data_IF_733748591717
#
_entry.id   IF_733748591717
#
_cell.length_a   1.000
_cell.length_b   1.000
_cell.length_c   1.000
_cell.angle_alpha   90.00
_cell.angle_beta   90.00
_cell.angle_gamma   90.00
#
_symmetry.space_group_name_H-M   'P 1'
#
loop_
_entity.id
_entity.type
_entity.pdbx_description
1 polymer ?
#
# COMPACT_ATOMS: atom_id res chain seq x y z
N UNK A 1 -62.56 -75.29 9.76
CA UNK A 1 -62.18 -74.61 8.41
C UNK A 1 -62.29 -73.21 8.71
N UNK A 2 -61.09 -72.81 9.41
CA UNK A 2 -60.59 -71.17 9.06
C UNK A 2 -59.32 -70.89 8.08
N UNK A 3 -59.96 -70.06 7.45
CA UNK A 3 -58.91 -69.12 6.49
C UNK A 3 -57.97 -68.19 7.06
N UNK A 4 -57.31 -67.96 7.03
CA UNK A 4 -56.41 -66.43 7.79
C UNK A 4 -56.16 -65.41 6.81
N UNK A 5 -56.83 -64.20 7.44
CA UNK A 5 -56.66 -62.87 7.25
C UNK A 5 -55.45 -62.54 6.50
N UNK A 6 -54.76 -62.52 5.47
CA UNK A 6 -53.37 -61.51 5.27
C UNK A 6 -53.08 -60.09 5.39
N UNK A 7 -52.86 -60.18 6.36
CA UNK A 7 -52.62 -58.23 6.56
C UNK A 7 -51.59 -57.86 5.73
N UNK A 8 -51.75 -56.79 4.11
CA UNK A 8 -50.44 -56.08 3.81
C UNK A 8 -50.15 -54.84 4.42
N UNK A 9 -49.10 -54.89 5.42
CA UNK A 9 -48.32 -53.49 6.08
C UNK A 9 -47.61 -52.91 5.00
N UNK A 10 -48.11 -51.96 4.88
CA UNK A 10 -47.36 -50.72 3.34
C UNK A 10 -46.71 -50.35 4.60
N UNK A 11 -45.27 -50.64 4.11
CA UNK A 11 -44.27 -49.66 5.15
C UNK A 11 -43.90 -48.00 3.99
N UNK A 12 -44.44 -46.97 4.50
CA UNK A 12 -44.35 -45.68 3.80
C UNK A 12 -42.98 -45.27 4.54
N UNK A 13 -41.80 -45.05 3.70
CA UNK A 13 -40.39 -44.34 3.70
C UNK A 13 -40.65 -42.83 3.50
N UNK A 14 -40.52 -42.42 4.89
CA UNK A 14 -40.37 -41.12 4.66
C UNK A 14 -38.50 -40.50 4.59
N UNK A 15 -38.45 -40.41 3.57
CA UNK A 15 -37.75 -39.78 3.46
C UNK A 15 -36.98 -38.49 3.64
N UNK A 16 -36.75 -38.07 4.81
CA UNK A 16 -36.31 -36.82 6.06
C UNK A 16 -35.26 -36.32 4.71
N UNK A 17 -35.80 -34.97 4.05
CA UNK A 17 -34.83 -34.22 3.82
C UNK A 17 -34.22 -33.79 4.83
N UNK A 18 -33.01 -34.03 5.31
CA UNK A 18 -31.53 -33.26 6.43
C UNK A 18 -31.62 -32.05 5.59
N UNK A 19 -31.90 -30.87 5.96
CA UNK A 19 -31.14 -29.78 5.71
C UNK A 19 -30.22 -29.02 6.56
N UNK A 20 -29.09 -29.89 5.88
CA UNK A 20 -27.66 -29.43 6.30
C UNK A 20 -28.13 -27.67 6.83
N UNK A 21 -28.16 -27.34 7.78
CA UNK A 21 -28.19 -25.80 8.65
C UNK A 21 -26.56 -25.84 8.23
N UNK A 22 -26.52 -24.53 7.86
CA UNK A 22 -24.95 -24.21 7.76
C UNK A 22 -24.73 -23.21 9.37
N UNK A 23 -24.12 -24.05 9.53
CA UNK A 23 -23.73 -22.93 11.10
C UNK A 23 -23.04 -21.99 10.98
N UNK A 24 -23.79 -20.45 11.01
CA UNK A 24 -22.67 -19.92 11.17
C UNK A 24 -21.75 -20.11 12.30
N UNK A 25 -20.43 -19.81 11.70
CA UNK A 25 -19.20 -19.70 12.69
C UNK A 25 -19.26 -19.03 13.38
N UNK A 26 -18.08 -18.93 14.60
CA UNK A 26 -17.96 -18.07 15.83
C UNK A 26 -17.79 -16.50 15.19
N UNK A 27 -18.08 -15.72 15.69
CA UNK A 27 -17.40 -14.74 14.72
C UNK A 27 -15.79 -14.12 14.77
N UNK A 28 -15.08 -14.24 13.65
CA UNK A 28 -13.79 -14.10 13.68
C UNK A 28 -12.98 -12.86 14.22
N UNK A 29 -12.14 -12.77 14.95
CA UNK A 29 -11.32 -11.68 15.26
C UNK A 29 -11.09 -11.09 14.49
N UNK A 30 -10.88 -9.35 14.03
CA UNK A 30 -9.72 -8.80 12.76
C UNK A 30 -8.61 -9.57 12.62
N UNK A 31 -7.78 -10.35 13.22
CA UNK A 31 -6.72 -10.44 12.61
C UNK A 31 -6.69 -12.37 11.75
N UNK A 32 -7.90 -12.88 12.35
CA UNK A 32 -8.63 -14.05 11.90
C UNK A 32 -8.88 -14.06 10.70
N UNK A 33 -10.00 -13.37 10.31
CA UNK A 33 -10.39 -12.49 9.10
C UNK A 33 -9.61 -12.27 7.92
N UNK A 34 -8.12 -11.21 8.34
CA UNK A 34 -7.65 -10.58 7.70
C UNK A 34 -6.91 -12.07 6.52
N UNK A 35 -6.62 -13.22 7.42
CA UNK A 35 -6.51 -14.31 7.19
C UNK A 35 -6.79 -15.39 6.67
N UNK A 36 -8.34 -15.24 6.48
CA UNK A 36 -9.20 -16.17 6.36
C UNK A 36 -8.96 -16.63 5.12
N UNK A 37 -8.98 -17.98 4.96
CA UNK A 37 -8.76 -18.50 3.54
C UNK A 37 -10.23 -19.37 3.05
N UNK A 38 -11.42 -19.43 4.13
CA UNK A 38 -12.50 -20.56 3.93
C UNK A 38 -13.15 -19.71 2.46
N UNK A 39 -14.43 -20.94 1.81
CA UNK A 39 -14.78 -20.44 1.13
C UNK A 39 -16.35 -19.54 1.04
N UNK A 40 -16.52 -19.23 2.41
CA UNK A 40 -17.37 -18.42 2.85
C UNK A 40 -16.90 -16.86 3.14
N UNK A 41 -15.56 -16.59 2.76
CA UNK A 41 -14.61 -15.76 3.14
C UNK A 41 -15.56 -14.28 2.63
N UNK A 42 -15.81 -14.16 1.66
CA UNK A 42 -16.41 -13.07 0.98
C UNK A 42 -17.49 -12.35 1.61
N UNK A 43 -18.88 -13.36 2.17
CA UNK A 43 -19.82 -13.57 2.68
C UNK A 43 -19.10 -13.16 4.03
N UNK A 44 -18.70 -13.58 4.74
CA UNK A 44 -18.31 -12.95 5.74
C UNK A 44 -17.23 -11.07 6.51
N UNK A 45 -16.79 -11.21 5.22
CA UNK A 45 -16.19 -10.05 4.96
C UNK A 45 -17.25 -8.90 4.82
N UNK A 46 -18.52 -8.86 3.92
CA UNK A 46 -19.35 -8.30 3.94
C UNK A 46 -20.20 -7.96 4.92
N UNK A 47 -20.73 -8.84 5.79
CA UNK A 47 -21.48 -8.99 7.01
C UNK A 47 -20.64 -8.42 8.06
N UNK A 48 -19.21 -8.70 8.16
CA UNK A 48 -18.44 -7.79 9.41
C UNK A 48 -18.44 -6.37 8.95
N UNK A 49 -18.27 -6.13 7.58
CA UNK A 49 -18.22 -5.05 7.47
C UNK A 49 -19.24 -4.17 7.44
N UNK A 50 -20.26 -4.32 6.93
CA UNK A 50 -21.53 -3.59 7.44
C UNK A 50 -22.03 -3.81 8.82
N UNK A 51 -21.55 -4.43 9.72
CA UNK A 51 -21.55 -4.29 11.09
C UNK A 51 -20.94 -3.28 11.72
N UNK A 52 -19.70 -3.37 10.97
CA UNK A 52 -19.05 -2.08 11.97
C UNK A 52 -19.48 -0.33 10.62
N UNK A 53 -19.68 -0.32 9.73
CA UNK A 53 -20.22 0.52 8.83
C UNK A 53 -19.41 1.64 8.94
N UNK A 54 -18.24 1.59 9.39
CA UNK A 54 -17.06 2.83 9.05
C UNK A 54 -16.04 2.24 8.53
N UNK A 55 -15.21 2.85 7.72
CA UNK A 55 -13.14 2.20 7.81
C UNK A 55 -12.88 3.86 7.84
N UNK A 56 -11.36 3.45 8.65
CA UNK A 56 -10.81 4.83 8.70
C UNK A 56 -9.22 4.25 7.97
N UNK A 57 -9.08 5.28 6.91
CA UNK A 57 -7.77 5.17 5.83
C UNK A 57 -7.00 6.56 6.05
N UNK A 58 -5.61 6.02 6.49
CA UNK A 58 -4.56 7.22 6.50
C UNK A 58 -3.47 6.32 5.02
N UNK A 59 -3.52 8.12 4.06
CA UNK A 59 -2.48 7.56 3.07
C UNK A 59 -1.80 8.98 2.99
N UNK A 60 -1.02 8.56 1.43
CA UNK A 60 0.23 9.48 1.04
C UNK A 60 -0.16 9.57 0.19
N UNK A 61 -1.12 8.63 -0.85
CA UNK A 61 -1.11 8.63 -2.46
C UNK A 61 -2.32 9.61 -2.30
N UNK A 62 -2.57 10.70 -3.58
CA UNK A 62 -3.89 11.21 -3.72
C UNK A 62 -4.65 10.71 -4.59
N UNK A 63 -4.55 9.57 -5.79
CA UNK A 63 -5.73 9.23 -6.34
C UNK A 63 -5.96 8.14 -5.51
N UNK A 64 -6.02 8.10 -4.22
CA UNK A 64 -6.41 6.50 -3.46
C UNK A 64 -8.03 7.18 -3.07
N UNK A 65 -8.17 7.98 -3.14
CA UNK A 65 -9.24 9.33 -2.72
C UNK A 65 -10.17 8.82 -3.48
N UNK A 66 -10.12 8.39 -5.05
CA UNK A 66 -11.22 8.19 -5.90
C UNK A 66 -11.73 6.42 -5.19
N UNK A 67 -10.39 6.11 -4.73
CA UNK A 67 -10.86 4.51 -4.74
C UNK A 67 -11.89 4.21 -3.37
N UNK A 68 -11.17 5.46 -2.42
CA UNK A 68 -12.20 4.86 -1.22
C UNK A 68 -13.62 5.67 -1.28
N UNK A 69 -13.72 6.57 -2.37
CA UNK A 69 -14.58 6.86 -3.02
C UNK A 69 -15.82 5.50 -3.58
N UNK A 70 -15.37 5.23 -4.56
CA UNK A 70 -15.91 4.07 -5.06
C UNK A 70 -16.21 3.14 -4.40
N UNK A 71 -15.32 2.85 -2.85
CA UNK A 71 -15.50 1.58 -2.15
C UNK A 71 -17.01 2.01 -1.14
N UNK A 72 -16.95 3.36 -1.04
CA UNK A 72 -17.58 3.56 -0.05
C UNK A 72 -19.26 3.42 -0.42
N UNK A 73 -19.34 3.61 -1.65
CA UNK A 73 -20.42 3.74 -3.15
C UNK A 73 -20.96 2.14 -3.04
N UNK A 74 -19.57 1.45 -3.29
CA UNK A 74 -19.73 -0.22 -3.29
C UNK A 74 -20.37 -0.79 -2.45
N UNK A 75 -19.91 -0.50 -1.31
CA UNK A 75 -20.65 -1.38 -0.13
C UNK A 75 -20.98 -0.99 0.81
N UNK A 76 -21.89 0.65 0.71
CA UNK A 76 -22.42 1.70 1.62
C UNK A 76 -21.41 1.15 3.02
N UNK A 77 -20.72 2.09 3.01
CA UNK A 77 -19.67 1.88 4.25
C UNK A 77 -19.35 3.12 4.45
N UNK A 78 -19.25 3.90 5.30
CA UNK A 78 -18.48 5.35 5.44
C UNK A 78 -17.42 5.31 5.40
N UNK A 79 -16.18 5.97 4.44
CA UNK A 79 -15.01 6.18 4.45
C UNK A 79 -14.54 7.21 5.31
N UNK A 80 -13.64 7.08 6.06
CA UNK A 80 -12.98 8.37 7.13
C UNK A 80 -11.53 8.25 6.53
N UNK A 81 -11.18 9.92 5.88
CA UNK A 81 -9.84 9.39 5.89
C UNK A 81 -9.44 10.55 6.19
N UNK A 82 -7.78 10.23 6.16
CA UNK A 82 -7.14 11.33 6.67
C UNK A 82 -5.65 11.42 5.49
N UNK A 83 -5.39 12.38 4.90
CA UNK A 83 -4.22 12.07 3.95
C UNK A 83 -2.95 13.25 4.37
N UNK A 84 -2.13 12.70 4.67
CA UNK A 84 -0.41 13.45 4.76
C UNK A 84 -0.06 12.66 3.86
N UNK A 85 1.48 13.34 4.31
CA UNK A 85 3.02 12.80 3.87
C UNK A 85 3.34 11.44 4.69
N UNK A 86 4.36 11.09 3.94
CA UNK A 86 4.45 9.37 4.35
C UNK A 86 5.00 9.47 5.90
N UNK A 87 5.71 9.97 5.84
CA UNK A 87 6.59 10.38 7.35
C UNK A 87 5.79 10.58 8.89
N UNK A 88 4.36 11.59 8.57
CA UNK A 88 3.51 12.32 9.03
C UNK A 88 2.77 10.66 9.43
N UNK A 89 2.29 10.33 8.28
CA UNK A 89 1.41 8.65 8.70
C UNK A 89 2.30 8.10 9.74
N UNK A 90 3.65 7.56 9.59
CA UNK A 90 4.32 6.79 10.13
C UNK A 90 4.26 7.55 11.39
N UNK A 91 4.85 8.63 12.03
CA UNK A 91 4.97 9.11 13.48
C UNK A 91 3.11 9.18 13.79
N UNK A 92 2.35 9.57 12.91
CA UNK A 92 1.32 9.27 13.67
C UNK A 92 0.62 7.82 14.32
N UNK A 93 0.57 6.94 13.32
CA UNK A 93 0.29 5.44 13.98
C UNK A 93 1.25 5.09 14.86
N UNK A 94 2.24 5.53 15.17
CA UNK A 94 3.34 5.26 16.02
C UNK A 94 2.97 5.63 17.11
N UNK A 95 2.10 7.26 17.09
CA UNK A 95 1.80 7.88 18.24
C UNK A 95 0.77 7.67 18.86
N UNK A 96 -0.59 6.91 18.29
CA UNK A 96 -1.97 6.30 18.27
C UNK A 96 -1.29 4.87 19.13
N UNK A 97 -0.52 4.37 18.44
CA UNK A 97 -0.29 2.61 19.01
C UNK A 97 0.53 2.90 20.54
N UNK A 98 1.41 4.03 20.66
CA UNK A 98 1.55 4.32 22.04
C UNK A 98 1.10 4.37 22.78
N UNK A 99 -0.15 5.72 22.61
CA UNK A 99 -1.68 5.67 23.14
C UNK A 99 -2.32 4.56 23.68
N UNK A 100 -2.24 3.19 22.83
CA UNK A 100 -3.20 2.29 22.89
C UNK A 100 -4.35 2.77 21.84
N UNK A 101 -4.55 3.69 21.22
CA UNK A 101 -4.89 4.31 20.41
C UNK A 101 -5.36 3.51 18.93
N UNK A 102 -6.02 2.83 18.39
CA UNK A 102 -5.70 2.14 17.04
C UNK A 102 -6.89 2.62 16.57
N UNK A 103 -7.18 3.96 15.92
CA UNK A 103 -7.81 4.58 15.18
C UNK A 103 -8.03 4.13 13.84
N UNK A 104 -7.16 3.99 13.12
CA UNK A 104 -6.80 3.15 11.88
C UNK A 104 -7.14 2.05 11.57
N UNK A 105 -7.94 1.83 10.25
CA UNK A 105 -7.96 0.41 9.94
C UNK A 105 -7.06 -0.24 8.32
N UNK A 106 -7.09 1.29 7.62
CA UNK A 106 -5.49 1.19 6.61
C UNK A 106 -4.80 2.10 6.35
N UNK A 107 -3.49 1.76 6.46
CA UNK A 107 -2.57 2.55 5.95
C UNK A 107 -1.99 2.47 4.68
N UNK A 108 -1.96 3.32 3.73
CA UNK A 108 -1.30 3.45 2.40
C UNK A 108 -0.03 4.31 2.60
N UNK A 109 1.09 3.85 2.32
CA UNK A 109 2.49 4.40 2.71
C UNK A 109 3.40 4.40 1.50
N UNK A 110 4.52 5.09 1.36
CA UNK A 110 5.75 4.49 0.68
C UNK A 110 6.10 3.07 1.50
N UNK A 111 6.72 2.64 0.40
CA UNK A 111 7.60 1.25 0.85
C UNK A 111 8.46 1.48 2.42
N UNK A 112 9.83 2.12 2.50
CA UNK A 112 10.10 2.49 3.57
C UNK A 112 9.75 2.95 4.93
N UNK A 113 8.45 3.22 5.05
CA UNK A 113 8.03 4.11 6.12
C UNK A 113 6.98 2.12 6.63
N UNK A 114 6.11 2.25 5.31
CA UNK A 114 5.75 0.91 5.59
C UNK A 114 6.74 -0.35 6.03
N UNK A 115 7.95 -0.79 5.58
CA UNK A 115 8.66 -1.32 6.57
C UNK A 115 9.23 -1.05 8.19
N UNK A 116 9.63 0.64 7.83
CA UNK A 116 9.53 0.91 9.45
C UNK A 116 8.46 0.28 10.30
N UNK A 117 7.24 0.71 9.80
CA UNK A 117 5.84 0.55 10.72
C UNK A 117 6.13 -1.10 10.86
N UNK A 118 6.03 -2.02 9.99
CA UNK A 118 6.42 -3.25 9.97
C UNK A 118 7.90 -3.81 11.08
N UNK A 119 8.76 -2.73 11.05
CA UNK A 119 9.70 -3.59 12.04
C UNK A 119 9.23 -2.86 13.88
N UNK A 120 8.20 -2.16 13.81
CA UNK A 120 7.60 -1.47 15.06
C UNK A 120 6.14 -2.33 15.16
N UNK A 121 5.96 -3.44 14.74
CA UNK A 121 4.77 -3.60 14.66
C UNK A 121 3.38 -3.21 14.96
N UNK A 122 3.57 -2.58 14.34
CA UNK A 122 2.35 -1.47 13.86
C UNK A 122 1.57 -2.05 12.76
N UNK A 123 1.27 -3.22 11.58
CA UNK A 123 1.15 -3.66 10.53
C UNK A 123 0.54 -5.50 11.23
N UNK A 124 -0.27 -6.16 10.38
CA UNK A 124 -0.67 -7.24 10.58
C UNK A 124 -0.88 -7.68 9.45
N UNK A 125 -0.70 -9.31 9.29
CA UNK A 125 -0.36 -9.92 7.98
C UNK A 125 -1.82 -9.89 7.78
N UNK A 126 -1.70 -10.31 6.19
CA UNK A 126 -2.81 -9.95 5.38
C UNK A 126 -2.96 -11.30 4.21
N UNK A 127 -3.67 -12.20 4.21
CA UNK A 127 -3.80 -13.39 2.95
C UNK A 127 -4.91 -12.66 2.56
N UNK A 128 -5.15 -12.20 1.08
CA UNK A 128 -6.14 -12.19 0.02
C UNK A 128 -5.76 -13.27 -0.91
N UNK A 129 -6.74 -13.93 -1.41
CA UNK A 129 -7.07 -14.69 -2.97
C UNK A 129 -6.22 -13.92 -4.22
N UNK A 130 -6.23 -12.56 -4.01
CA UNK A 130 -5.69 -11.72 -4.92
C UNK A 130 -4.42 -11.33 -5.12
N UNK A 131 -3.85 -11.82 -3.89
CA UNK A 131 -2.23 -11.10 -3.59
C UNK A 131 -1.33 -12.34 -4.91
N UNK A 132 -2.05 -13.19 -4.73
CA UNK A 132 -1.31 -13.54 -6.15
C UNK A 132 -0.79 -13.61 -7.72
N UNK A 133 -2.08 -12.41 -7.55
CA UNK A 133 -2.45 -11.66 -8.94
C UNK A 133 -0.93 -10.83 -8.99
N UNK A 134 -0.32 -10.47 -8.28
CA UNK A 134 1.04 -9.45 -7.63
C UNK A 134 2.09 -9.80 -8.31
N UNK A 135 2.64 -8.84 -8.97
CA UNK A 135 4.60 -8.76 -9.02
C UNK A 135 4.90 -9.70 -8.00
N UNK A 136 5.78 -10.48 -7.77
CA UNK A 136 6.24 -11.09 -6.46
C UNK A 136 7.08 -9.69 -5.35
N UNK A 137 7.67 -8.74 -6.39
CA UNK A 137 8.15 -7.74 -5.73
C UNK A 137 7.59 -7.23 -5.17
N UNK A 138 6.26 -7.07 -5.89
CA UNK A 138 5.03 -5.73 -4.42
C UNK A 138 4.65 -7.16 -2.99
N UNK A 139 5.44 -8.32 -2.80
CA UNK A 139 5.26 -9.08 -2.33
C UNK A 139 5.96 -9.34 -1.27
N UNK A 140 6.45 -8.42 -0.03
CA UNK A 140 7.51 -8.61 1.36
C UNK A 140 6.99 -10.19 1.91
N UNK A 141 8.05 -10.70 2.11
CA UNK A 141 8.61 -12.15 2.63
C UNK A 141 7.49 -11.96 3.76
N UNK A 142 7.83 -11.16 4.95
CA UNK A 142 6.87 -10.85 6.53
C UNK A 142 5.05 -10.75 5.89
N UNK A 143 5.08 -10.57 4.57
CA UNK A 143 3.39 -10.65 4.14
C UNK A 143 2.45 -9.36 4.98
N UNK A 144 2.88 -8.11 6.25
CA UNK A 144 2.41 -7.39 6.82
C UNK A 144 2.11 -6.12 5.30
N UNK A 145 2.69 -5.82 4.63
CA UNK A 145 2.18 -4.92 3.85
C UNK A 145 2.31 -5.50 2.02
N UNK A 146 1.71 -4.78 1.63
CA UNK A 146 2.02 -5.22 0.02
C UNK A 146 1.64 -3.75 -0.86
N UNK A 147 2.42 -4.13 -1.80
CA UNK A 147 2.98 -3.31 -2.72
C UNK A 147 1.75 -2.69 -4.11
N UNK A 148 0.87 -1.78 -3.86
CA UNK A 148 0.13 -1.67 -4.70
C UNK A 148 0.23 -0.65 -6.33
N UNK A 149 1.32 -0.02 -5.87
CA UNK A 149 1.71 1.27 -7.03
C UNK A 149 3.21 0.79 -7.19
N UNK A 150 4.14 1.59 -8.50
CA UNK A 150 5.54 1.42 -8.50
C UNK A 150 5.53 2.88 -8.69
N UNK A 151 6.38 2.98 -8.47
CA UNK A 151 7.26 4.68 -8.45
C UNK A 151 7.74 5.16 -9.51
N UNK A 152 8.07 5.66 -10.24
CA UNK A 152 9.35 5.37 -11.57
C UNK A 152 9.60 7.05 -11.52
N UNK A 153 10.83 6.99 -10.61
CA UNK A 153 11.98 8.14 -10.87
C UNK A 153 12.74 8.01 -12.11
N UNK A 154 12.45 9.60 -12.97
CA UNK A 154 12.90 9.47 -14.16
C UNK A 154 13.32 11.32 -13.90
N UNK A 155 14.85 11.41 -14.83
CA UNK A 155 15.12 13.13 -14.50
C UNK A 155 14.02 13.89 -16.16
N UNK A 156 13.97 14.82 -15.47
CA UNK A 156 13.25 16.05 -16.21
C UNK A 156 13.70 16.86 -16.73
N UNK A 157 13.52 17.86 -17.99
CA UNK A 157 14.34 18.82 -17.78
C UNK A 157 13.64 19.78 -18.82
N UNK A 158 13.76 20.97 -18.84
CA UNK A 158 13.72 22.39 -19.26
C UNK A 158 13.77 22.33 -20.96
N UNK A 159 12.62 22.21 -21.65
CA UNK A 159 12.80 22.11 -23.36
C UNK A 159 13.17 23.60 -23.43
N UNK A 160 12.99 24.55 -22.97
CA UNK A 160 13.13 25.83 -23.60
C UNK A 160 14.75 26.61 -23.04
N UNK A 161 15.21 25.89 -21.86
CA UNK A 161 16.72 25.85 -21.03
C UNK A 161 17.53 25.10 -21.79
N UNK A 162 17.20 23.93 -21.69
CA UNK A 162 18.25 22.77 -22.33
C UNK A 162 17.88 22.05 -23.50
N UNK A 163 19.11 21.88 -24.10
CA UNK A 163 18.72 20.93 -25.55
C UNK A 163 18.91 19.60 -25.14
N UNK A 164 18.07 18.49 -26.31
CA UNK A 164 18.02 17.22 -26.05
C UNK A 164 19.37 16.83 -25.92
N UNK A 165 20.70 17.34 -26.80
CA UNK A 165 21.55 17.11 -27.36
C UNK A 165 22.50 17.07 -26.15
N UNK A 166 22.45 18.15 -25.32
CA UNK A 166 22.88 18.81 -24.15
C UNK A 166 22.85 17.85 -22.69
N UNK A 167 21.86 16.83 -22.73
CA UNK A 167 21.42 16.19 -22.04
C UNK A 167 22.60 14.88 -20.82
N UNK A 168 22.58 15.05 -19.38
CA UNK A 168 23.27 14.30 -19.05
C UNK A 168 22.86 12.52 -19.60
N UNK A 169 24.15 11.75 -19.69
CA UNK A 169 23.74 10.10 -19.78
C UNK A 169 24.58 9.29 -18.77
N UNK A 170 24.98 9.93 -17.82
CA UNK A 170 25.10 9.29 -17.16
C UNK A 170 25.51 10.76 -15.51
N UNK A 171 25.28 9.92 -14.16
CA UNK A 171 24.79 10.73 -13.04
C UNK A 171 26.23 11.28 -13.40
N UNK A 172 27.18 11.15 -13.37
CA UNK A 172 28.42 11.62 -13.22
C UNK A 172 28.66 12.91 -14.45
N UNK A 173 27.88 12.44 -15.37
CA UNK A 173 28.03 13.91 -16.19
C UNK A 173 27.22 14.87 -15.82
N UNK A 174 26.59 14.86 -14.45
CA UNK A 174 26.29 16.08 -13.65
C UNK A 174 27.35 17.18 -12.91
N UNK A 175 28.29 16.63 -12.89
CA UNK A 175 29.77 17.05 -12.06
C UNK A 175 30.21 18.29 -13.29
N UNK A 176 29.46 18.11 -14.56
CA UNK A 176 30.04 19.18 -15.38
C UNK A 176 29.79 20.35 -14.98
N UNK A 177 30.45 21.86 -15.36
CA UNK A 177 30.06 23.02 -14.49
C UNK A 177 29.21 23.61 -14.90
N UNK A 178 29.44 23.10 -16.59
CA UNK A 178 27.52 24.01 -17.45
C UNK A 178 26.43 23.46 -16.36
N UNK A 179 26.33 22.41 -15.31
CA UNK A 179 24.51 22.31 -14.48
C UNK A 179 25.08 23.06 -13.12
N UNK A 180 26.09 23.63 -13.09
CA UNK A 180 26.05 24.68 -11.94
C UNK A 180 24.95 25.24 -12.00
N UNK A 181 23.88 25.66 -10.65
CA UNK A 181 22.98 26.21 -10.66
C UNK A 181 21.47 25.75 -11.63
N UNK A 182 21.87 25.02 -12.34
CA UNK A 182 20.84 24.55 -13.25
C UNK A 182 19.97 23.19 -12.54
N UNK A 183 20.28 22.44 -11.41
CA UNK A 183 19.67 20.89 -10.69
C UNK A 183 18.73 21.62 -10.19
N UNK A 184 17.94 20.83 -9.69
CA UNK A 184 16.52 20.34 -9.25
C UNK A 184 16.48 19.15 -8.53
N UNK A 185 16.31 18.82 -6.55
CA UNK A 185 15.89 17.17 -6.79
C UNK A 185 15.03 17.63 -5.65
N UNK A 186 14.17 16.69 -5.60
CA UNK A 186 12.88 16.75 -4.69
C UNK A 186 13.23 16.37 -3.12
N UNK A 187 12.97 17.28 -2.20
CA UNK A 187 13.21 16.51 -0.85
C UNK A 187 12.85 15.13 -0.09
N UNK A 188 11.74 14.80 -0.68
CA UNK A 188 11.23 13.57 -0.58
C UNK A 188 11.90 12.37 -1.15
N UNK A 189 12.77 12.29 -2.38
CA UNK A 189 12.90 11.83 -3.27
C UNK A 189 14.36 10.49 -2.51
N UNK A 190 14.12 10.65 -0.92
CA UNK A 190 14.94 9.02 -0.48
C UNK A 190 15.04 7.80 -1.26
N UNK A 191 14.19 7.28 -1.07
CA UNK A 191 13.94 6.19 -2.11
C UNK A 191 14.64 5.88 -3.32
N UNK A 192 14.56 7.19 -4.18
CA UNK A 192 15.66 7.15 -5.39
C UNK A 192 17.05 6.83 -4.93
N UNK A 193 16.94 8.29 -4.32
CA UNK A 193 18.66 8.23 -4.02
C UNK A 193 19.70 7.13 -3.27
N UNK A 194 18.69 6.40 -2.09
CA UNK A 194 19.39 4.85 -1.84
C UNK A 194 19.16 3.87 -2.55
N UNK A 195 18.31 3.75 -3.83
CA UNK A 195 18.67 2.87 -4.81
C UNK A 195 19.52 3.17 -5.81
N UNK A 196 19.86 4.17 -6.07
CA UNK A 196 20.74 4.71 -6.87
C UNK A 196 22.24 4.79 -6.52
N UNK A 197 22.31 5.12 -4.77
CA UNK A 197 23.76 5.09 -4.05
C UNK A 197 24.03 3.48 -4.18
N UNK A 198 22.67 2.03 -3.97
CA UNK A 198 22.67 1.11 -3.66
C UNK A 198 23.75 0.14 -5.15
N UNK A 199 22.74 0.97 -6.20
CA UNK A 199 23.23 0.79 -7.77
C UNK A 199 24.68 0.54 -8.43
N UNK A 200 24.98 2.37 -7.51
CA UNK A 200 26.50 2.45 -8.00
C UNK A 200 27.47 1.95 -6.54
N UNK A 201 26.91 1.53 -6.38
CA UNK A 201 27.76 0.58 -4.74
C UNK A 201 27.74 2.09 -4.00
N UNK A 202 27.83 1.98 -2.51
CA UNK A 202 27.83 3.10 -1.64
C UNK A 202 29.06 4.07 -1.24
N UNK A 203 29.85 3.58 -1.28
CA UNK A 203 31.19 4.09 -0.92
C UNK A 203 31.20 5.24 -2.26
N UNK A 204 30.73 4.86 -3.67
CA UNK A 204 30.96 5.44 -4.89
C UNK A 204 29.92 6.41 -5.25
N UNK A 205 28.88 6.04 -5.34
CA UNK A 205 27.16 6.31 -5.15
C UNK A 205 27.41 7.92 -4.06
N UNK A 206 27.42 7.41 -2.71
CA UNK A 206 27.32 8.97 -1.68
C UNK A 206 28.53 9.86 -2.61
N UNK A 207 30.04 9.34 -2.87
CA UNK A 207 30.50 10.15 -3.17
C UNK A 207 29.91 11.00 -4.31
N UNK A 208 29.53 9.95 -4.99
CA UNK A 208 29.21 11.25 -6.27
C UNK A 208 28.24 12.34 -6.18
N UNK A 209 27.27 12.19 -5.07
CA UNK A 209 26.64 12.95 -4.77
C UNK A 209 26.74 14.21 -3.85
N UNK A 210 28.13 13.76 -2.68
CA UNK A 210 28.63 14.46 -2.34
C UNK A 210 29.40 15.77 -3.38
N UNK A 211 30.27 15.18 -4.31
CA UNK A 211 30.60 15.96 -5.86
C UNK A 211 29.89 16.63 -5.96
N UNK A 212 28.91 16.06 -6.80
CA UNK A 212 27.66 17.15 -7.26
C UNK A 212 27.27 18.08 -6.44
N UNK A 213 27.27 18.28 -5.40
CA UNK A 213 26.59 19.13 -4.42
C UNK A 213 27.20 20.16 -3.89
N UNK A 214 28.75 19.57 -3.69
CA UNK A 214 30.11 20.48 -3.91
C UNK A 214 30.53 21.56 -5.14
N UNK A 215 30.28 20.40 -6.24
CA UNK A 215 30.09 21.66 -7.71
C UNK A 215 29.12 22.78 -7.73
N UNK A 216 28.11 22.68 -6.84
CA UNK A 216 27.03 23.85 -6.85
C UNK A 216 26.95 24.57 -5.74
N UNK A 217 27.81 25.38 -5.02
CA UNK A 217 27.62 25.98 -3.71
C UNK A 217 26.57 26.61 -3.56
N UNK A 218 25.19 26.80 -4.19
CA UNK A 218 23.85 27.41 -4.67
C UNK A 218 23.15 25.70 -3.40
N UNK A 219 23.53 25.02 -3.51
CA UNK A 219 23.18 23.76 -2.56
C UNK A 219 23.07 23.78 -1.15
N UNK A 220 24.56 24.42 -0.78
CA UNK A 220 24.98 24.60 0.73
C UNK A 220 24.29 25.06 1.69
N UNK A 221 23.19 24.63 2.05
CA UNK A 221 21.91 24.55 3.07
C UNK A 221 20.55 25.03 2.29
N UNK A 222 20.75 24.79 1.24
CA UNK A 222 19.11 25.39 0.54
C UNK A 222 18.87 23.60 -0.67
N UNK A 223 18.65 22.84 0.10
CA UNK A 223 17.98 21.80 -0.86
C UNK A 223 16.64 22.40 -0.33
N UNK A 224 16.18 23.35 -1.27
CA UNK A 224 14.96 23.98 -2.14
C UNK A 224 14.19 23.26 -2.60
N UNK A 225 14.14 21.94 -2.07
CA UNK A 225 12.64 20.86 -2.86
C UNK A 225 11.73 21.91 -2.80
N UNK A 226 11.51 22.37 -4.38
CA UNK A 226 9.75 22.88 -4.35
C UNK A 226 9.23 21.05 -4.92
N UNK A 227 8.40 20.80 -4.14
CA UNK A 227 7.78 19.34 -4.88
C UNK A 227 7.19 19.84 -6.48
N UNK A 228 7.96 19.06 -7.47
CA UNK A 228 7.39 19.49 -8.48
C UNK A 228 6.28 18.49 -8.49
N UNK A 229 4.84 19.07 -7.90
CA UNK A 229 3.56 17.99 -8.18
C UNK A 229 3.54 18.22 -9.47
N UNK A 230 3.39 19.28 -11.10
CA UNK A 230 3.08 18.94 -11.74
C UNK A 230 4.06 19.55 -12.70
N UNK A 231 3.94 19.17 -14.38
CA UNK A 231 4.68 19.88 -15.15
C UNK A 231 5.07 21.00 -15.36
N UNK A 232 3.48 21.76 -14.89
CA UNK A 232 3.88 23.14 -14.60
C UNK A 232 4.26 23.78 -13.85
N UNK A 233 4.73 23.18 -12.80
CA UNK A 233 5.75 23.49 -11.68
C UNK A 233 7.46 23.89 -11.77
N UNK A 234 7.21 23.05 -13.21
CA UNK A 234 8.73 23.12 -13.75
C UNK A 234 8.87 24.17 -14.57
N UNK A 235 7.96 25.12 -14.93
CA UNK A 235 7.83 26.00 -15.75
C UNK A 235 8.88 27.21 -14.48
#
# INVERSE_FOLDING_TARGET
MFKPFMTMLAAATLLGATASSVQAGAPLTAQEIATYQGADRQQRLLEGARKEGELTVYHAYPQLASVTAAFSKKYDIKVNVWRSGSENILRRIGSEARASKFTVDIVQNNAPENEAAHREQLLQPVASPYLKDLIPSALPAHKNWVGITLDVFSAAYNTDKVKKEELPTTYHDLLDPKWKGRLGIEAEDQAWFATLVETLGEPQGTKLFKDIVETDPTWKGKLVVKGIQTVEDAR
#
